data_IF_879053415759
#
_entry.id   IF_879053415759
#
_cell.length_a   1.000
_cell.length_b   1.000
_cell.length_c   1.000
_cell.angle_alpha   90.00
_cell.angle_beta   90.00
_cell.angle_gamma   90.00
#
_symmetry.space_group_name_H-M   'P 1'
#
loop_
_entity.id
_entity.type
_entity.pdbx_description
1 polymer ?
#
# COMPACT_ATOMS: atom_id res chain seq x y z
N UNK A 1 -47.25 -39.51 -6.51
CA UNK A 1 -46.60 -38.13 -6.80
C UNK A 1 -45.82 -37.88 -5.55
N UNK A 2 -44.39 -37.65 -6.47
CA UNK A 2 -43.03 -37.25 -6.16
C UNK A 2 -43.46 -35.89 -5.82
N UNK A 3 -42.64 -35.73 -4.81
CA UNK A 3 -42.47 -34.14 -4.23
C UNK A 3 -41.03 -34.48 -4.42
N UNK A 4 -40.19 -34.30 -5.11
CA UNK A 4 -39.10 -33.96 -5.28
C UNK A 4 -38.53 -31.93 -4.90
N UNK A 5 -38.09 -32.19 -3.64
CA UNK A 5 -37.20 -31.15 -3.32
C UNK A 5 -36.57 -30.65 -3.77
N UNK A 6 -36.75 -29.27 -4.68
CA UNK A 6 -36.20 -28.48 -4.91
C UNK A 6 -35.52 -27.51 -3.87
N UNK A 7 -34.30 -28.22 -4.02
CA UNK A 7 -33.04 -27.52 -3.03
C UNK A 7 -32.39 -26.19 -4.21
N UNK A 8 -33.41 -25.38 -3.21
CA UNK A 8 -33.07 -24.15 -3.93
C UNK A 8 -31.55 -23.40 -4.02
N UNK A 9 -31.26 -23.50 -5.49
CA UNK A 9 -29.75 -23.46 -5.70
C UNK A 9 -29.50 -21.70 -5.77
N UNK A 10 -29.80 -21.43 -4.69
CA UNK A 10 -29.27 -19.90 -4.11
C UNK A 10 -27.89 -20.03 -3.20
N UNK A 11 -27.47 -20.76 -3.12
CA UNK A 11 -26.02 -21.14 -2.18
C UNK A 11 -24.70 -21.53 -3.27
N UNK A 12 -25.13 -21.31 -4.24
CA UNK A 12 -23.63 -21.20 -5.34
C UNK A 12 -23.48 -19.80 -5.44
N UNK A 13 -22.21 -19.39 -4.87
CA UNK A 13 -21.13 -18.09 -4.68
C UNK A 13 -20.75 -18.04 -5.70
N UNK A 14 -21.96 -17.41 -6.94
CA UNK A 14 -21.04 -16.79 -8.23
C UNK A 14 -20.71 -17.99 -8.94
N UNK A 15 -22.00 -19.03 -9.54
CA UNK A 15 -21.41 -19.89 -10.19
C UNK A 15 -20.26 -21.37 -9.68
N UNK A 16 -20.51 -21.08 -8.63
CA UNK A 16 -19.39 -22.04 -7.41
C UNK A 16 -17.77 -21.85 -7.94
N UNK A 17 -17.76 -19.81 -7.64
CA UNK A 17 -16.28 -19.81 -8.26
C UNK A 17 -16.18 -19.12 -6.18
N UNK A 18 -14.85 -19.28 -6.12
CA UNK A 18 -13.99 -18.33 -5.13
C UNK A 18 -14.69 -17.18 -5.18
N UNK A 19 -14.39 -16.27 -3.97
CA UNK A 19 -13.80 -14.90 -3.64
C UNK A 19 -13.20 -14.24 -4.53
N UNK A 20 -12.06 -15.22 -4.53
CA UNK A 20 -10.81 -14.70 -4.83
C UNK A 20 -11.10 -14.77 -6.83
N UNK A 21 -11.42 -15.77 -7.70
CA UNK A 21 -11.58 -15.77 -8.89
C UNK A 21 -12.27 -14.70 -9.06
N UNK A 22 -13.56 -13.86 -8.32
CA UNK A 22 -14.87 -13.32 -8.66
C UNK A 22 -14.42 -11.92 -8.44
N UNK A 23 -13.19 -11.61 -7.48
CA UNK A 23 -12.02 -10.68 -7.57
C UNK A 23 -11.57 -10.31 -8.50
N UNK A 24 -10.77 -11.69 -9.25
CA UNK A 24 -9.76 -11.75 -10.07
C UNK A 24 -10.74 -11.20 -11.58
N UNK A 25 -11.90 -11.92 -11.92
CA UNK A 25 -12.70 -11.51 -12.78
C UNK A 25 -12.86 -9.92 -13.05
N UNK A 26 -13.72 -9.80 -12.09
CA UNK A 26 -14.06 -8.19 -11.89
C UNK A 26 -12.98 -7.32 -12.34
N UNK A 27 -11.71 -7.82 -11.68
CA UNK A 27 -10.42 -6.72 -12.16
C UNK A 27 -10.20 -6.95 -13.56
N UNK A 28 -10.33 -8.04 -14.18
CA UNK A 28 -10.13 -7.95 -15.43
C UNK A 28 -10.95 -7.00 -16.57
N UNK A 29 -12.09 -7.11 -16.30
CA UNK A 29 -13.26 -6.73 -17.07
C UNK A 29 -13.64 -5.28 -16.40
N UNK A 30 -13.46 -4.47 -15.29
CA UNK A 30 -13.51 -3.45 -15.00
C UNK A 30 -12.15 -2.42 -14.20
N UNK A 31 -12.60 -1.44 -15.10
CA UNK A 31 -11.41 -0.43 -14.60
C UNK A 31 -11.91 0.40 -13.19
N UNK A 32 -11.63 -0.06 -11.79
CA UNK A 32 -11.89 0.48 -10.48
C UNK A 32 -10.95 0.62 -9.41
N UNK A 33 -11.03 1.42 -8.41
CA UNK A 33 -10.48 1.77 -7.46
C UNK A 33 -10.86 0.90 -6.20
N UNK A 34 -12.12 0.76 -5.98
CA UNK A 34 -12.06 -0.10 -4.69
C UNK A 34 -13.48 -1.25 -5.42
N UNK A 35 -13.50 -2.42 -4.35
CA UNK A 35 -15.21 -3.12 -4.45
C UNK A 35 -14.92 -3.26 -2.95
N UNK A 36 -16.44 -3.18 -2.80
CA UNK A 36 -16.95 -3.35 -1.65
C UNK A 36 -17.75 -4.42 -1.73
N UNK A 37 -17.74 -5.18 -0.55
CA UNK A 37 -18.34 -6.74 -0.19
C UNK A 37 -19.06 -6.69 1.09
N UNK A 38 -20.62 -7.06 1.12
CA UNK A 38 -21.60 -6.68 2.06
C UNK A 38 -21.91 -8.38 2.32
N UNK A 39 -22.37 -8.91 3.41
CA UNK A 39 -23.40 -9.80 3.79
C UNK A 39 -24.52 -9.76 2.87
N UNK A 40 -24.76 -10.59 1.75
CA UNK A 40 -26.25 -10.57 1.46
C UNK A 40 -27.02 -9.25 0.79
N UNK A 41 -25.67 -9.17 0.54
CA UNK A 41 -26.06 -7.77 -0.86
C UNK A 41 -24.87 -7.78 -1.73
N UNK A 42 -24.78 -7.36 -3.33
CA UNK A 42 -24.60 -6.92 -4.79
C UNK A 42 -22.80 -6.72 -4.43
N UNK A 43 -22.19 -7.18 -4.91
CA UNK A 43 -21.12 -6.24 -5.23
C UNK A 43 -21.43 -5.50 -5.63
N UNK A 44 -19.90 -4.23 -5.12
CA UNK A 44 -20.58 -3.20 -5.43
C UNK A 44 -18.53 -2.19 -5.96
N UNK A 45 -18.54 -1.60 -7.06
CA UNK A 45 -17.80 -1.27 -7.72
C UNK A 45 -17.14 -0.08 -7.28
N UNK A 46 -16.20 1.12 -7.17
CA UNK A 46 -16.26 2.16 -7.15
C UNK A 46 -15.67 2.81 -8.46
N UNK A 47 -16.19 2.73 -9.22
CA UNK A 47 -15.90 3.46 -10.68
C UNK A 47 -15.52 4.90 -10.78
N UNK A 48 -14.43 5.49 -11.12
CA UNK A 48 -14.40 7.38 -11.17
C UNK A 48 -15.40 7.75 -10.08
N UNK A 49 -14.93 7.06 -9.00
CA UNK A 49 -15.67 8.11 -7.75
C UNK A 49 -17.31 7.55 -7.68
N UNK A 50 -17.93 6.79 -8.05
CA UNK A 50 -18.88 6.44 -8.18
C UNK A 50 -19.33 4.84 -7.85
N UNK A 51 -20.13 4.49 -6.70
CA UNK A 51 -20.83 3.06 -6.69
C UNK A 51 -21.50 2.64 -7.79
N UNK A 52 -21.49 1.73 -8.18
CA UNK A 52 -21.61 0.96 -9.67
C UNK A 52 -21.66 -0.33 -9.30
N UNK A 53 -23.01 -1.12 -9.49
CA UNK A 53 -23.12 -2.63 -9.45
C UNK A 53 -23.52 -3.13 -10.13
N UNK A 54 -22.18 -3.93 -10.73
CA UNK A 54 -21.88 -4.55 -11.80
C UNK A 54 -22.48 -5.80 -12.29
N UNK A 55 -23.06 -6.28 -11.25
CA UNK A 55 -24.14 -7.63 -11.18
C UNK A 55 -25.27 -7.35 -9.88
N UNK A 56 -26.53 -7.98 -10.09
CA UNK A 56 -27.11 -8.24 -9.03
C UNK A 56 -27.47 -9.41 -8.01
N UNK A 57 -26.15 -10.10 -8.54
CA UNK A 57 -25.49 -11.44 -7.85
C UNK A 57 -25.44 -11.27 -6.36
N UNK A 58 -26.29 -12.28 -5.30
CA UNK A 58 -25.53 -11.52 -3.61
C UNK A 58 -24.49 -12.16 -3.20
N UNK A 59 -23.67 -11.32 -2.42
CA UNK A 59 -22.59 -12.07 -1.77
C UNK A 59 -23.33 -13.14 -0.37
N UNK A 60 -23.52 -13.83 -0.44
CA UNK A 60 -24.50 -14.99 1.19
C UNK A 60 -23.23 -14.63 2.18
N UNK A 61 -23.33 -13.98 3.39
CA UNK A 61 -22.78 -14.54 4.06
C UNK A 61 -21.64 -15.75 4.31
N UNK A 62 -21.85 -16.46 4.03
CA UNK A 62 -21.46 -17.70 4.10
C UNK A 62 -20.34 -17.60 2.89
N UNK A 63 -20.18 -16.94 1.98
CA UNK A 63 -19.35 -17.13 0.75
C UNK A 63 -18.31 -15.59 1.83
N UNK A 64 -18.55 -14.37 2.18
CA UNK A 64 -17.69 -13.70 2.95
C UNK A 64 -17.19 -14.03 3.85
N UNK A 65 -17.89 -15.30 4.65
CA UNK A 65 -16.78 -15.89 5.69
C UNK A 65 -15.78 -16.57 5.04
N UNK A 66 -16.14 -17.35 4.42
CA UNK A 66 -15.08 -18.57 3.66
C UNK A 66 -14.30 -17.43 3.17
N UNK A 67 -13.88 -16.37 2.38
CA UNK A 67 -13.28 -15.52 1.89
C UNK A 67 -12.74 -15.02 2.96
N UNK A 68 -12.95 -14.52 4.27
CA UNK A 68 -12.19 -13.94 5.21
C UNK A 68 -11.22 -15.36 5.98
N UNK A 69 -12.03 -16.61 5.90
CA UNK A 69 -11.38 -17.67 6.88
C UNK A 69 -9.86 -17.92 5.68
N UNK A 70 -10.15 -17.76 4.62
CA UNK A 70 -9.12 -18.28 3.52
C UNK A 70 -7.93 -16.72 3.43
N UNK A 71 -8.24 -15.51 3.51
CA UNK A 71 -7.40 -14.55 3.45
C UNK A 71 -6.75 -14.25 4.69
N UNK A 72 -7.24 -14.82 5.85
CA UNK A 72 -6.92 -14.00 7.26
C UNK A 72 -6.06 -15.40 8.05
N UNK A 73 -4.68 -15.35 8.32
CA UNK A 73 -3.94 -15.83 9.34
C UNK A 73 -5.28 -16.25 10.71
N UNK A 74 -4.56 -16.98 11.51
CA UNK A 74 -5.30 -17.68 13.02
C UNK A 74 -5.33 -16.24 13.84
N UNK A 75 -3.94 -15.79 13.96
CA UNK A 75 -3.38 -14.29 14.69
C UNK A 75 -4.56 -13.18 14.56
N UNK A 76 -5.06 -12.77 12.73
CA UNK A 76 -5.85 -11.93 12.34
C UNK A 76 -7.10 -12.11 12.63
N UNK A 77 -7.53 -13.36 12.41
CA UNK A 77 -9.05 -14.13 12.92
C UNK A 77 -9.32 -13.90 14.32
N UNK A 78 -8.63 -13.86 15.14
CA UNK A 78 -8.71 -13.85 16.84
C UNK A 78 -8.44 -12.37 16.71
N UNK A 79 -7.74 -11.36 15.89
CA UNK A 79 -8.09 -10.29 15.58
C UNK A 79 -9.48 -9.26 15.50
N UNK A 80 -9.79 -9.89 14.42
CA UNK A 80 -10.95 -9.75 13.68
C UNK A 80 -12.33 -9.64 14.34
N UNK A 81 -12.11 -10.60 15.45
CA UNK A 81 -13.12 -11.21 16.30
C UNK A 81 -13.37 -10.35 17.66
N UNK A 82 -12.12 -9.64 18.08
CA UNK A 82 -11.70 -8.72 19.49
C UNK A 82 -12.02 -7.25 18.84
N UNK A 83 -11.43 -7.02 17.99
CA UNK A 83 -11.24 -5.34 17.12
C UNK A 83 -12.43 -4.85 16.81
N UNK A 84 -12.98 -5.67 15.73
CA UNK A 84 -14.12 -6.31 14.83
C UNK A 84 -13.40 -5.31 13.73
N UNK A 85 -12.43 -5.54 12.80
CA UNK A 85 -11.34 -4.50 12.00
C UNK A 85 -9.90 -5.33 11.93
N UNK A 86 -9.57 -5.72 10.90
CA UNK A 86 -8.55 -5.89 10.54
C UNK A 86 -8.08 -5.65 9.22
N UNK A 87 -6.86 -4.94 8.61
CA UNK A 87 -6.63 -4.45 8.06
C UNK A 87 -5.27 -5.61 7.17
N UNK A 88 -5.50 -5.94 5.92
CA UNK A 88 -3.95 -6.92 5.43
C UNK A 88 -4.25 -6.95 3.48
N UNK A 89 -3.31 -7.31 3.28
CA UNK A 89 -2.77 -7.73 1.41
C UNK A 89 -3.42 -8.85 0.66
N UNK A 90 -3.99 -8.81 -0.03
CA UNK A 90 -4.37 -10.16 -0.77
C UNK A 90 -3.73 -10.01 -2.17
N UNK A 91 -3.48 -11.25 -2.90
CA UNK A 91 -3.17 -11.26 -3.92
C UNK A 91 -4.56 -12.50 -4.66
N UNK A 92 -5.27 -11.92 -5.80
CA UNK A 92 -6.31 -12.26 -6.29
C UNK A 92 -5.69 -12.37 -8.05
N UNK A 93 -5.63 -13.38 -8.63
CA UNK A 93 -4.70 -13.80 -9.95
C UNK A 93 -3.70 -12.57 -10.02
N UNK A 94 -3.51 -12.03 -10.89
CA UNK A 94 -2.49 -11.00 -11.06
C UNK A 94 -2.60 -9.34 -10.34
N UNK A 95 -3.90 -9.47 -9.53
CA UNK A 95 -4.19 -8.24 -9.10
C UNK A 95 -3.30 -8.50 -7.72
N UNK A 96 -3.07 -7.18 -6.82
CA UNK A 96 -2.40 -7.35 -5.54
C UNK A 96 -3.96 -6.34 -5.14
N UNK A 97 -4.54 -6.30 -3.61
CA UNK A 97 -5.20 -5.89 -3.17
C UNK A 97 -4.97 -5.51 -1.89
N UNK A 98 -5.14 -4.11 -1.19
CA UNK A 98 -5.46 -3.43 0.53
C UNK A 98 -6.44 -4.01 0.52
N UNK A 99 -7.13 -4.62 1.70
CA UNK A 99 -8.56 -5.42 2.42
C UNK A 99 -8.71 -5.04 3.66
N UNK A 100 -9.77 -4.40 4.15
CA UNK A 100 -9.97 -4.42 5.12
C UNK A 100 -11.33 -5.00 5.86
N UNK A 101 -11.27 -6.03 6.38
CA UNK A 101 -12.69 -6.67 6.86
C UNK A 101 -13.37 -6.11 8.16
N UNK A 102 -14.25 -5.52 8.28
CA UNK A 102 -14.96 -5.12 9.28
C UNK A 102 -16.44 -5.61 9.66
N UNK A 103 -16.69 -5.65 10.85
CA UNK A 103 -18.21 -5.33 11.65
C UNK A 103 -18.80 -4.72 11.14
N UNK A 104 -20.04 -4.89 10.81
CA UNK A 104 -20.82 -3.42 10.79
C UNK A 104 -22.59 -4.56 11.67
N UNK A 105 -23.40 -3.78 11.63
CA UNK A 105 -24.63 -4.26 12.48
C UNK A 105 -25.60 -5.42 11.27
N UNK A 106 -25.08 -5.23 10.02
CA UNK A 106 -25.76 -6.21 9.30
C UNK A 106 -24.39 -7.66 8.67
N UNK A 107 -23.55 -7.67 9.72
CA UNK A 107 -22.20 -8.63 9.78
C UNK A 107 -21.34 -7.86 9.32
N UNK A 108 -20.56 -9.16 8.49
CA UNK A 108 -19.36 -8.81 8.27
C UNK A 108 -19.30 -8.13 6.94
N UNK A 109 -17.97 -7.33 6.83
CA UNK A 109 -17.56 -6.50 4.80
C UNK A 109 -16.74 -6.48 5.06
N UNK A 110 -16.59 -6.25 3.69
CA UNK A 110 -15.18 -6.24 3.19
C UNK A 110 -15.14 -5.20 2.48
N UNK A 111 -13.72 -3.95 2.56
CA UNK A 111 -13.28 -3.07 1.35
C UNK A 111 -11.79 -3.43 0.82
N UNK A 112 -11.61 -3.78 -0.68
CA UNK A 112 -10.73 -4.00 -0.92
C UNK A 112 -9.98 -2.59 -1.92
N UNK A 113 -8.81 -2.35 -2.03
CA UNK A 113 -8.89 -1.50 -2.76
C UNK A 113 -7.20 -1.82 -3.60
N UNK A 114 -7.65 -1.52 -4.85
CA UNK A 114 -6.74 -2.39 -5.62
C UNK A 114 -5.19 -1.38 -5.68
N UNK A 115 -4.23 -2.38 -5.78
CA UNK A 115 -2.44 -1.50 -5.39
C UNK A 115 -2.39 -1.48 -7.18
N UNK A 116 -2.44 -0.86 -7.84
CA UNK A 116 -1.67 -0.26 -9.14
C UNK A 116 0.03 -1.02 -8.87
N UNK A 117 -0.09 -2.10 -10.11
CA UNK A 117 1.44 -2.82 -10.73
C UNK A 117 2.00 -1.77 -11.53
N UNK A 118 1.50 -1.04 -12.58
CA UNK A 118 2.10 -0.31 -13.52
C UNK A 118 2.45 0.54 -12.86
N UNK A 119 4.08 0.98 -12.79
CA UNK A 119 4.43 1.78 -12.29
C UNK A 119 4.61 3.08 -13.41
N UNK A 120 4.40 4.40 -13.31
CA UNK A 120 4.35 5.72 -14.33
C UNK A 120 5.53 5.75 -14.29
N UNK A 121 5.48 6.09 -15.42
CA UNK A 121 7.29 6.81 -16.03
C UNK A 121 7.22 8.31 -15.19
N UNK A 122 8.40 8.72 -15.33
CA UNK A 122 8.75 10.42 -14.70
C UNK A 122 8.22 11.25 -16.12
N UNK A 123 8.05 10.71 -17.20
CA UNK A 123 7.73 11.44 -18.45
C UNK A 123 6.15 11.68 -18.84
N UNK A 124 5.67 10.25 -18.40
CA UNK A 124 4.06 10.13 -18.58
C UNK A 124 3.51 11.11 -17.62
N UNK A 125 4.39 11.30 -16.28
CA UNK A 125 3.58 11.98 -15.26
C UNK A 125 4.20 13.51 -15.13
N UNK A 126 5.12 13.70 -16.40
CA UNK A 126 5.39 15.49 -16.70
C UNK A 126 5.91 16.08 -15.56
N UNK A 127 7.03 15.22 -15.21
CA UNK A 127 7.29 15.39 -13.50
C UNK A 127 8.94 16.46 -14.19
N UNK A 128 8.93 17.65 -13.14
CA UNK A 128 10.22 18.48 -13.59
C UNK A 128 11.89 17.54 -13.82
N UNK A 129 12.42 18.42 -14.95
CA UNK A 129 13.69 17.59 -15.15
C UNK A 129 14.38 17.40 -13.61
N UNK A 130 14.53 18.12 -12.76
CA UNK A 130 15.15 18.48 -11.05
C UNK A 130 15.03 17.14 -10.83
N UNK A 131 13.50 16.27 -10.88
CA UNK A 131 13.42 15.03 -9.91
C UNK A 131 14.36 13.92 -10.73
N UNK A 132 14.48 14.06 -12.07
CA UNK A 132 15.88 13.11 -12.89
C UNK A 132 17.00 13.19 -12.50
N UNK A 133 17.41 14.57 -12.06
CA UNK A 133 18.73 14.84 -11.71
C UNK A 133 19.02 14.61 -9.90
N UNK A 134 17.59 14.67 -9.33
CA UNK A 134 17.68 13.70 -7.94
C UNK A 134 17.79 12.58 -7.79
N UNK A 135 16.82 11.50 -8.74
CA UNK A 135 17.81 10.16 -8.85
C UNK A 135 18.73 9.63 -9.05
N UNK A 136 19.89 10.68 -9.90
CA UNK A 136 20.96 10.42 -10.35
C UNK A 136 22.33 11.14 -9.27
N UNK A 137 21.31 11.14 -7.70
CA UNK A 137 22.47 11.75 -6.97
C UNK A 137 22.80 10.75 -5.99
N UNK A 138 24.11 10.55 -5.50
CA UNK A 138 24.71 9.10 -5.06
C UNK A 138 24.34 9.51 -3.55
N UNK A 139 24.06 10.22 -2.75
CA UNK A 139 23.24 10.28 -1.47
C UNK A 139 22.74 11.44 -1.30
N UNK A 140 22.48 11.84 -0.16
CA UNK A 140 21.43 12.28 0.61
C UNK A 140 19.98 12.14 0.75
N UNK A 141 18.85 13.37 1.44
CA UNK A 141 17.99 13.33 1.93
C UNK A 141 17.00 14.29 0.54
N UNK A 142 15.94 13.56 0.07
CA UNK A 142 15.23 13.98 -0.94
C UNK A 142 13.92 13.74 -0.37
N UNK A 143 12.68 14.86 0.04
CA UNK A 143 11.77 15.06 0.70
C UNK A 143 10.73 15.17 -0.35
N UNK A 144 9.32 14.43 -0.41
CA UNK A 144 8.04 14.78 -1.57
C UNK A 144 7.27 15.21 -0.01
N UNK A 145 6.81 16.23 -0.23
CA UNK A 145 5.74 16.76 0.47
C UNK A 145 4.30 16.88 0.02
N UNK A 146 3.54 17.06 0.79
CA UNK A 146 2.01 17.57 0.40
C UNK A 146 0.97 16.65 0.72
N UNK A 147 -0.30 17.34 0.91
CA UNK A 147 -1.62 16.39 1.67
C UNK A 147 -1.90 15.27 1.01
N UNK A 148 -2.65 14.40 1.57
CA UNK A 148 -3.05 13.19 1.17
C UNK A 148 -3.72 13.12 -0.37
N UNK A 149 -3.08 12.54 -1.27
CA UNK A 149 -3.97 12.17 -2.66
C UNK A 149 -3.02 13.26 -3.74
N UNK A 150 -2.22 14.13 -3.01
CA UNK A 150 -1.53 14.81 -3.96
C UNK A 150 -0.08 13.86 -5.01
N UNK A 151 0.10 12.65 -5.04
CA UNK A 151 0.79 11.91 -5.98
C UNK A 151 1.83 12.07 -5.71
N UNK A 152 2.42 11.96 -4.21
CA UNK A 152 3.72 12.10 -3.55
C UNK A 152 3.71 10.42 -3.76
N UNK A 153 3.21 9.24 -3.56
CA UNK A 153 3.36 7.81 -3.75
C UNK A 153 4.03 7.75 -5.28
N UNK A 154 2.71 8.18 -6.30
CA UNK A 154 3.00 7.83 -7.53
C UNK A 154 4.30 8.62 -8.13
N UNK A 155 4.67 10.33 -7.66
CA UNK A 155 5.51 10.73 -8.23
C UNK A 155 6.97 9.75 -7.53
N UNK A 156 7.33 9.56 -6.24
CA UNK A 156 8.53 8.52 -6.01
C UNK A 156 8.62 7.38 -6.49
N UNK A 157 7.43 6.61 -6.51
CA UNK A 157 7.50 5.38 -7.50
C UNK A 157 7.83 5.43 -9.25
N UNK A 158 7.73 6.44 -9.83
CA UNK A 158 8.06 6.67 -10.65
C UNK A 158 9.42 6.82 -10.92
N UNK A 159 10.10 7.96 -9.88
CA UNK A 159 11.36 7.80 -9.61
C UNK A 159 12.02 6.77 -9.00
N UNK A 160 11.82 5.84 -8.38
CA UNK A 160 12.34 4.53 -7.86
C UNK A 160 12.63 3.48 -9.21
N UNK A 161 11.31 3.82 -10.00
CA UNK A 161 11.71 3.40 -11.45
C UNK A 161 12.27 3.58 -11.55
N UNK A 162 12.79 4.82 -12.72
CA UNK A 162 13.77 5.18 -13.19
C UNK A 162 14.86 4.87 -12.44
N UNK A 163 15.42 4.73 -11.17
CA UNK A 163 16.49 4.26 -10.26
C UNK A 163 17.04 2.78 -10.54
N UNK A 164 15.58 1.84 -10.55
CA UNK A 164 15.37 0.48 -10.88
C UNK A 164 15.92 0.39 -12.03
N UNK A 165 15.64 1.15 -12.99
CA UNK A 165 15.77 0.94 -14.78
C UNK A 165 17.64 1.19 -15.00
N UNK A 166 18.03 1.96 -14.25
CA UNK A 166 18.61 2.93 -15.13
C UNK A 166 20.30 2.56 -13.82
N UNK A 167 20.20 2.07 -12.64
CA UNK A 167 21.66 2.01 -11.59
C UNK A 167 21.68 0.60 -10.94
N UNK A 168 22.54 0.05 -11.20
CA UNK A 168 23.11 -0.88 -10.18
C UNK A 168 23.08 -0.78 -8.95
N UNK A 169 22.90 -1.53 -8.17
CA UNK A 169 22.45 -0.93 -6.35
C UNK A 169 21.40 -2.36 -5.97
N UNK A 170 20.91 -1.44 -4.54
CA UNK A 170 19.97 -2.03 -3.93
C UNK A 170 19.11 -1.18 -3.35
N UNK A 171 18.20 -1.15 -3.55
CA UNK A 171 16.64 -0.21 -3.70
C UNK A 171 15.90 -1.18 -2.15
N UNK A 172 16.01 -0.29 -1.21
CA UNK A 172 14.99 -0.88 -0.04
C UNK A 172 14.04 -0.11 0.06
N UNK A 173 12.96 -0.52 0.28
CA UNK A 173 11.64 0.39 0.72
C UNK A 173 11.03 -0.08 1.84
N UNK A 174 10.54 1.14 3.00
CA UNK A 174 9.38 0.75 4.09
C UNK A 174 8.36 1.70 3.84
N UNK A 175 7.09 0.73 3.79
CA UNK A 175 6.11 1.59 3.34
C UNK A 175 5.02 0.59 3.82
N UNK A 176 3.79 1.71 4.55
CA UNK A 176 2.29 1.69 5.25
C UNK A 176 1.17 1.82 4.72
N UNK A 177 0.67 0.82 3.63
CA UNK A 177 1.14 -0.27 2.93
C UNK A 177 1.95 0.08 1.81
N UNK A 178 2.34 -0.45 0.93
CA UNK A 178 3.24 -1.09 -0.35
C UNK A 178 1.96 -0.33 -1.36
N UNK A 179 2.26 0.91 -1.75
CA UNK A 179 1.51 1.22 -2.74
C UNK A 179 1.58 0.62 -4.52
N UNK A 180 2.94 0.26 -4.79
CA UNK A 180 3.37 0.40 -5.75
C UNK A 180 4.74 -0.84 -6.07
N UNK A 181 4.12 -1.99 -6.49
CA UNK A 181 5.29 -3.04 -6.55
C UNK A 181 6.21 -3.08 -7.75
N UNK A 182 7.77 -2.63 -7.28
CA UNK A 182 9.01 -2.75 -7.71
C UNK A 182 9.57 -4.22 -8.44
N UNK A 183 9.26 -4.52 -9.20
CA UNK A 183 10.23 -6.00 -9.83
C UNK A 183 11.84 -5.67 -9.92
N UNK A 184 12.40 -6.29 -9.57
CA UNK A 184 14.28 -6.03 -9.78
C UNK A 184 14.33 -5.89 -11.06
N UNK A 185 15.33 -4.95 -11.37
CA UNK A 185 15.54 -4.80 -12.63
C UNK A 185 17.34 -4.71 -13.00
N UNK A 186 17.77 -3.86 -13.07
CA UNK A 186 19.23 -3.73 -12.81
C UNK A 186 19.88 -3.32 -11.51
N UNK A 187 18.64 -2.64 -10.67
CA UNK A 187 18.63 -2.45 -9.15
C UNK A 187 18.22 -4.44 -8.36
N UNK A 188 18.60 -4.71 -7.34
CA UNK A 188 17.69 -5.66 -6.37
C UNK A 188 16.86 -4.92 -5.66
N UNK A 189 15.62 -5.06 -6.03
CA UNK A 189 14.43 -4.04 -4.80
C UNK A 189 14.33 -4.87 -3.71
N UNK A 190 13.98 -4.18 -2.46
CA UNK A 190 13.25 -5.21 -1.54
C UNK A 190 12.27 -4.14 -0.35
N UNK A 191 11.21 -4.20 -0.94
CA UNK A 191 10.28 -3.91 -0.32
C UNK A 191 9.82 -4.39 0.86
N UNK A 192 9.90 -3.62 2.25
CA UNK A 192 8.85 -4.09 3.32
C UNK A 192 7.69 -3.43 3.70
N UNK A 193 6.62 -3.99 3.75
CA UNK A 193 5.11 -3.20 4.47
C UNK A 193 5.36 -3.45 6.22
N UNK A 194 5.04 -2.35 6.42
CA UNK A 194 4.98 -1.73 8.11
C UNK A 194 4.00 -2.72 8.31
N UNK A 195 3.99 -3.21 9.45
CA UNK A 195 2.82 -4.40 10.16
C UNK A 195 2.52 -6.21 9.59
N UNK A 196 3.53 -6.27 8.77
CA UNK A 196 3.70 -7.03 8.11
C UNK A 196 5.31 -7.93 7.65
N UNK A 197 6.21 -7.13 7.85
CA UNK A 197 7.26 -7.06 7.33
C UNK A 197 8.18 -6.59 8.28
N UNK A 198 7.83 -5.87 8.99
CA UNK A 198 8.19 -4.68 9.83
C UNK A 198 7.39 -4.50 10.68
N UNK A 199 7.64 -4.05 12.25
CA UNK A 199 6.91 -3.60 13.60
C UNK A 199 6.54 -2.20 13.53
N UNK A 200 7.58 -1.37 12.70
CA UNK A 200 7.71 -0.05 12.85
C UNK A 200 8.70 0.70 11.25
N UNK A 201 8.43 1.72 10.97
CA UNK A 201 9.15 2.75 10.25
C UNK A 201 11.00 2.52 10.66
N UNK A 202 10.66 3.13 11.95
CA UNK A 202 12.13 3.39 12.89
C UNK A 202 12.68 1.73 13.17
N UNK A 203 12.12 0.88 13.63
CA UNK A 203 12.99 -0.40 13.23
C UNK A 203 13.15 -1.21 11.85
N UNK A 204 12.49 -0.81 11.07
CA UNK A 204 13.35 -1.18 9.59
C UNK A 204 14.28 -0.77 9.55
N UNK A 205 13.81 0.64 9.04
CA UNK A 205 14.95 1.87 9.01
C UNK A 205 16.41 1.49 9.43
N UNK A 206 16.48 0.91 11.25
CA UNK A 206 17.56 0.85 11.56
C UNK A 206 17.87 -0.74 11.04
N UNK A 207 17.03 -1.69 10.77
CA UNK A 207 17.85 -2.83 10.25
C UNK A 207 18.38 -2.44 8.66
N UNK A 208 17.56 -1.57 8.21
CA UNK A 208 18.03 -1.55 6.38
C UNK A 208 19.82 -0.95 6.83
N UNK A 209 20.04 -0.09 7.35
CA UNK A 209 21.40 0.07 7.56
C UNK A 209 22.65 -1.11 7.52
N UNK A 210 21.74 -2.03 8.04
CA UNK A 210 22.71 -3.87 7.69
C UNK A 210 22.46 -4.88 6.85
N UNK A 211 21.67 -4.37 5.96
CA UNK A 211 21.19 -4.66 4.98
C UNK A 211 21.61 -4.30 3.21
N UNK A 212 22.59 -3.26 3.40
CA UNK A 212 23.43 -2.93 2.14
C UNK A 212 22.63 -1.82 1.11
N UNK A 213 21.92 -1.21 1.59
CA UNK A 213 21.32 -0.32 0.90
C UNK A 213 22.20 0.80 -0.04
N UNK A 214 21.95 0.86 -1.19
CA UNK A 214 21.94 2.05 -1.96
C UNK A 214 21.09 3.43 -2.16
N UNK A 215 19.82 2.51 -2.17
CA UNK A 215 18.71 3.62 -1.91
C UNK A 215 17.64 3.55 -1.05
N UNK A 216 16.85 4.37 0.12
CA UNK A 216 16.18 4.30 0.74
C UNK A 216 15.23 4.64 0.74
N UNK A 217 13.92 4.28 0.33
CA UNK A 217 12.21 4.55 0.80
C UNK A 217 11.71 4.41 1.99
N UNK A 218 11.32 5.73 2.96
CA UNK A 218 10.56 6.41 3.88
C UNK A 218 9.31 6.27 2.83
N UNK A 219 8.50 5.39 3.29
CA UNK A 219 7.15 5.58 3.00
C UNK A 219 6.58 7.21 3.72
N UNK A 220 6.43 7.28 5.02
CA UNK A 220 6.31 8.06 5.16
C UNK A 220 7.27 8.57 6.89
N UNK A 221 7.47 9.60 7.11
CA UNK A 221 7.92 10.07 8.30
C UNK A 221 7.38 10.60 9.36
N UNK A 222 7.10 10.16 10.48
CA UNK A 222 5.88 10.57 11.26
C UNK A 222 6.48 11.32 12.47
N UNK A 223 7.38 10.49 13.14
CA UNK A 223 8.15 10.53 13.60
C UNK A 223 9.41 10.89 14.46
N UNK A 224 9.80 11.91 15.57
CA UNK A 224 10.98 12.16 15.48
C UNK A 224 12.37 10.55 15.43
N UNK A 225 12.42 9.70 15.99
CA UNK A 225 12.95 8.27 15.08
C UNK A 225 13.06 7.96 14.18
N UNK A 226 12.25 7.94 12.92
CA UNK A 226 12.37 7.78 12.20
C UNK A 226 12.84 8.99 11.26
N UNK A 227 12.41 10.12 11.34
CA UNK A 227 13.38 11.35 10.88
C UNK A 227 15.25 11.45 11.03
N UNK A 228 15.28 11.17 12.29
CA UNK A 228 17.17 10.69 12.72
C UNK A 228 17.48 9.87 12.06
N UNK A 229 16.92 9.26 12.01
CA UNK A 229 17.70 7.92 11.34
C UNK A 229 17.39 7.96 9.41
N UNK A 230 16.65 8.63 9.26
CA UNK A 230 16.67 9.04 7.90
C UNK A 230 17.94 9.65 7.36
N UNK A 231 18.15 10.98 7.92
CA UNK A 231 18.82 12.07 8.01
C UNK A 231 20.62 11.24 8.40
N UNK A 232 20.71 10.06 9.35
CA UNK A 232 21.57 9.72 9.68
C UNK A 232 22.44 8.95 8.23
N UNK A 233 21.59 7.72 7.73
CA UNK A 233 21.37 7.08 6.63
C UNK A 233 21.56 7.91 5.34
N UNK A 234 21.42 8.95 4.87
CA UNK A 234 21.74 10.10 4.11
C UNK A 234 22.89 10.78 4.38
N UNK A 235 23.07 10.81 5.43
CA UNK A 235 25.00 11.36 5.99
C UNK A 235 25.65 10.41 5.98
N UNK A 236 25.43 9.37 5.76
CA UNK A 236 26.50 7.64 5.73
C UNK A 236 26.29 7.24 4.43
N UNK A 237 26.22 7.83 3.42
CA UNK A 237 26.36 7.79 2.04
C UNK A 237 24.89 7.03 1.16
N UNK A 238 23.60 7.02 1.83
CA UNK A 238 22.75 6.52 1.47
C UNK A 238 22.05 7.30 0.56
N UNK A 239 21.30 7.18 -0.35
CA UNK A 239 19.96 8.06 -1.22
C UNK A 239 18.40 7.69 -0.64
N UNK A 240 18.59 8.97 0.34
CA UNK A 240 16.89 8.26 1.02
C UNK A 240 15.95 9.58 0.29
N UNK A 241 14.95 8.69 0.27
CA UNK A 241 13.32 9.30 0.00
C UNK A 241 12.98 9.24 1.07
N UNK A 242 11.88 10.74 1.14
CA UNK A 242 10.77 10.46 2.54
C UNK A 242 9.60 11.04 1.89
N UNK A 243 8.95 10.93 2.64
CA UNK A 243 7.49 11.71 2.65
C UNK A 243 6.91 12.33 3.98
N UNK A 244 6.47 13.69 3.81
CA UNK A 244 5.95 14.50 4.79
C UNK A 244 4.82 15.18 4.55
N UNK A 245 3.42 15.33 5.74
CA UNK A 245 2.41 15.72 5.16
C UNK A 245 2.30 17.63 5.71
N UNK A 246 3.32 17.87 4.91
CA UNK A 246 3.70 19.33 5.06
C UNK A 246 3.41 20.28 3.81
N UNK A 247 2.64 21.22 4.25
CA UNK A 247 2.51 22.45 2.63
C UNK A 247 3.76 23.31 2.47
N UNK A 248 4.42 22.92 1.87
CA UNK A 248 5.80 23.80 1.40
C UNK A 248 6.94 23.72 2.00
N UNK A 249 7.89 23.79 1.27
CA UNK A 249 9.87 23.34 1.69
C UNK A 249 9.79 23.85 2.85
N UNK A 250 10.00 25.37 2.91
CA UNK A 250 10.18 25.77 4.48
C UNK A 250 9.07 25.26 5.65
N UNK A 251 8.29 24.56 5.31
CA UNK A 251 7.26 24.49 6.35
C UNK A 251 7.68 22.86 6.55
N UNK A 252 8.29 21.93 6.02
CA UNK A 252 8.71 21.18 6.07
C UNK A 252 10.43 20.71 6.60
N UNK A 253 11.24 21.72 6.35
CA UNK A 253 12.54 22.31 7.23
C UNK A 253 11.60 22.69 8.71
N UNK A 254 11.53 22.98 8.64
CA UNK A 254 10.73 23.35 10.32
C UNK A 254 10.30 22.86 10.91
N UNK A 255 9.43 21.90 10.42
CA UNK A 255 9.30 20.49 11.71
C UNK A 255 10.08 19.65 11.68
N UNK A 256 11.11 19.45 10.71
CA UNK A 256 12.44 18.37 10.90
C UNK A 256 13.24 19.00 11.90
N UNK A 257 12.77 20.57 11.89
CA UNK A 257 14.00 21.05 13.19
C UNK A 257 13.68 20.66 14.42
N UNK A 258 11.93 21.24 14.29
CA UNK A 258 11.24 21.06 15.52
C UNK A 258 10.71 19.72 16.69
N UNK A 259 10.90 18.18 15.75
CA UNK A 259 11.33 17.40 16.13
C UNK A 259 11.83 17.12 17.74
N UNK A 260 13.18 17.62 17.10
CA UNK A 260 14.32 17.46 18.02
C UNK A 260 14.26 18.63 19.12
N UNK A 261 14.81 18.25 19.93
CA UNK A 261 15.52 19.59 21.51
C UNK A 261 16.07 20.65 20.87
N UNK A 262 15.82 21.52 21.61
CA UNK A 262 16.39 22.98 21.35
C UNK A 262 17.65 22.54 21.38
N UNK A 263 18.25 21.94 21.90
CA UNK A 263 19.98 21.84 22.16
C UNK A 263 20.73 21.25 20.79
N UNK A 264 19.75 20.18 20.14
CA UNK A 264 20.28 19.58 18.68
C UNK A 264 19.93 20.57 17.50
N UNK A 265 18.82 21.27 17.58
CA UNK A 265 18.25 21.94 16.33
C UNK A 265 19.32 22.79 15.51
N UNK A 266 20.31 23.41 16.52
CA UNK A 266 21.34 24.06 15.87
C UNK A 266 22.79 22.95 15.11
N UNK A 267 22.60 21.60 15.24
CA UNK A 267 23.17 20.68 14.73
C UNK A 267 22.19 20.10 13.35
N UNK A 268 20.70 20.02 13.14
CA UNK A 268 20.40 19.88 12.05
C UNK A 268 19.95 21.00 11.26
N UNK A 269 20.15 22.00 11.30
CA UNK A 269 20.25 23.01 10.27
C UNK A 269 21.24 22.99 9.39
#
# INVERSE_FOLDING_TARGET
GDWSSDVCSSDLNFLGKSMFEIIERYANEYKFSDIHLKEDQPLILRINGEMTKPSEDIISAQALKEFADKALTEDQKTHLEEIRDVDLAIEAGAYRFRVNFFYTSDGLSAVLRKIETEIPTMESLKLPFIMQEMAEKPNGLILVTGPTGSGKSTSLAAIIGEINATRKGHILTVEDPIEYIHHSKECTVSQREVGRDAHSFASALRASLREDPDVILVGEMRDRETIQLALTAAETGHLVFGTLHTSGAPNTINLIIDVFPAEQQGQVR
#
